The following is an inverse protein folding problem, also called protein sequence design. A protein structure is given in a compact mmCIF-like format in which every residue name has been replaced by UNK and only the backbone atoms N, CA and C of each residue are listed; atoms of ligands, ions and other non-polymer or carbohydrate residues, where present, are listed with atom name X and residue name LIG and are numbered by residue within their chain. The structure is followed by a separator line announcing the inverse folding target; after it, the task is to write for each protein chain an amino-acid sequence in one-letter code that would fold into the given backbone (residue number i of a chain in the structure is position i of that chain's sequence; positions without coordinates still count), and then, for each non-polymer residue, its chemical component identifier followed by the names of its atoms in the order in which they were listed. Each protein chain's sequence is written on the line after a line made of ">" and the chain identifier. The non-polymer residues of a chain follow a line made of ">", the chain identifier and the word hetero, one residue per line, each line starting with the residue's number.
data_IF_824490456443
#
_entry.id   IF_824490456443
#
_cell.length_a   1.000
_cell.length_b   1.000
_cell.length_c   1.000
_cell.angle_alpha   90.00
_cell.angle_beta   90.00
_cell.angle_gamma   90.00
#
_symmetry.space_group_name_H-M   'P 1'
#
loop_
_entity.id
_entity.type
_entity.pdbx_description
1 polymer ?
#
# COMPACT_ATOMS: atom_id res chain seq x y z
N UNK A 1 -30.80 -2.25 -32.46
CA UNK A 1 -29.96 -3.09 -31.58
C UNK A 1 -28.72 -2.96 -30.83
N UNK A 2 -29.18 -2.31 -30.21
CA UNK A 2 -28.09 -1.54 -28.91
C UNK A 2 -27.77 -2.61 -27.80
N UNK A 3 -26.63 -3.10 -27.92
CA UNK A 3 -26.15 -4.35 -26.40
C UNK A 3 -25.57 -3.11 -25.91
N UNK A 4 -26.07 -2.37 -25.07
CA UNK A 4 -25.11 -1.77 -24.37
C UNK A 4 -25.68 -3.09 -23.21
N UNK A 5 -24.31 -3.58 -22.94
CA UNK A 5 -23.90 -4.48 -21.40
C UNK A 5 -23.82 -3.51 -20.69
N UNK A 6 -24.53 -3.61 -19.61
CA UNK A 6 -23.80 -2.67 -18.75
C UNK A 6 -23.05 -3.42 -17.68
N UNK A 7 -22.02 -2.99 -17.27
CA UNK A 7 -21.25 -3.52 -16.46
C UNK A 7 -21.85 -3.45 -15.31
N UNK A 8 -22.96 -4.57 -14.65
CA UNK A 8 -22.95 -4.24 -13.42
C UNK A 8 -22.04 -4.22 -12.16
N UNK A 9 -21.66 -3.13 -12.13
CA UNK A 9 -20.83 -2.83 -11.00
C UNK A 9 -21.65 -3.33 -9.48
N UNK A 10 -21.17 -4.88 -9.57
CA UNK A 10 -21.79 -5.66 -8.01
C UNK A 10 -20.94 -5.32 -7.40
N UNK A 11 -22.07 -4.58 -6.04
CA UNK A 11 -21.77 -4.18 -5.09
C UNK A 11 -21.49 -5.16 -4.15
N UNK A 12 -20.28 -6.04 -4.26
CA UNK A 12 -20.24 -7.03 -3.64
C UNK A 12 -19.96 -6.53 -2.14
N UNK A 13 -21.38 -6.79 -1.03
CA UNK A 13 -20.96 -6.68 0.05
C UNK A 13 -19.97 -7.75 1.15
N UNK A 14 -19.29 -6.87 1.40
CA UNK A 14 -18.93 -7.85 2.59
C UNK A 14 -18.98 -9.21 3.35
N UNK A 15 -18.29 -10.20 3.35
CA UNK A 15 -18.62 -11.11 4.27
C UNK A 15 -18.83 -10.52 5.50
N UNK A 16 -19.44 -11.33 6.71
CA UNK A 16 -20.08 -10.97 7.84
C UNK A 16 -18.75 -10.50 8.89
N UNK A 17 -17.42 -11.12 8.52
CA UNK A 17 -16.50 -11.35 9.19
C UNK A 17 -15.26 -10.31 8.83
N UNK A 18 -15.64 -9.58 7.77
CA UNK A 18 -14.63 -8.49 7.29
C UNK A 18 -14.22 -7.36 8.09
N UNK A 19 -13.14 -7.76 7.94
CA UNK A 19 -12.52 -5.90 8.42
C UNK A 19 -12.80 -5.21 7.54
N UNK A 20 -13.37 -5.15 6.74
CA UNK A 20 -13.32 -3.79 5.13
C UNK A 20 -15.16 -3.58 5.22
N UNK A 21 -15.33 -2.46 4.81
CA UNK A 21 -16.49 -1.88 3.79
C UNK A 21 -16.49 -1.54 2.23
N UNK A 22 -17.56 -1.24 1.56
CA UNK A 22 -17.11 -0.59 0.61
C UNK A 22 -16.42 0.62 0.61
N UNK A 23 -16.61 1.39 1.85
CA UNK A 23 -16.21 2.54 2.09
C UNK A 23 -14.62 2.43 2.20
N UNK A 24 -14.58 1.33 2.84
CA UNK A 24 -12.85 1.09 3.35
C UNK A 24 -11.51 1.79 2.06
N UNK A 25 -10.47 2.25 2.74
CA UNK A 25 -9.60 2.95 2.08
C UNK A 25 -8.29 2.38 2.41
N UNK A 26 -7.72 1.84 1.44
CA UNK A 26 -6.46 0.92 1.19
C UNK A 26 -5.43 1.82 0.71
N UNK A 27 -4.37 1.92 1.69
CA UNK A 27 -3.11 2.53 0.93
C UNK A 27 -2.03 1.12 -0.01
N UNK A 28 -1.61 0.91 -0.87
CA UNK A 28 -0.75 -0.27 -0.54
C UNK A 28 0.63 0.08 -1.44
N UNK A 29 1.95 0.28 -0.71
CA UNK A 29 3.30 0.70 -1.40
C UNK A 29 3.78 -1.18 -2.28
N UNK A 30 4.40 -0.18 -2.91
CA UNK A 30 5.44 -1.16 -3.82
C UNK A 30 4.08 -1.82 -4.93
N UNK A 31 3.03 -1.70 -5.52
CA UNK A 31 1.62 -2.23 -5.96
C UNK A 31 2.24 -1.96 -7.43
N UNK A 32 3.22 -1.61 -8.05
CA UNK A 32 3.52 -1.35 -9.48
C UNK A 32 3.87 -2.86 -10.16
N UNK A 33 3.54 -4.03 -9.17
CA UNK A 33 3.84 -5.08 -10.20
C UNK A 33 3.97 -6.06 -8.81
N UNK A 34 4.12 -7.43 -9.31
CA UNK A 34 3.63 -8.50 -8.63
C UNK A 34 2.78 -8.74 -7.56
N UNK A 35 3.67 -9.07 -6.34
CA UNK A 35 2.85 -9.12 -5.18
C UNK A 35 1.67 -7.91 -4.76
N UNK A 36 2.29 -6.83 -5.08
CA UNK A 36 1.97 -5.12 -4.19
C UNK A 36 0.53 -5.17 -5.31
N UNK A 37 0.81 -5.10 -6.89
CA UNK A 37 -0.21 -5.33 -7.82
C UNK A 37 -1.27 -6.39 -7.62
N UNK A 38 -1.56 -7.53 -7.32
CA UNK A 38 -2.42 -8.54 -6.86
C UNK A 38 -3.08 -8.34 -5.83
N UNK A 39 -2.39 -7.99 -4.94
CA UNK A 39 -3.01 -7.58 -3.89
C UNK A 39 -3.78 -6.07 -3.85
N UNK A 40 -3.71 -5.26 -4.48
CA UNK A 40 -4.39 -3.86 -4.87
C UNK A 40 -5.75 -4.53 -5.85
N UNK A 41 -5.49 -5.34 -6.48
CA UNK A 41 -6.58 -5.59 -7.85
C UNK A 41 -7.38 -6.93 -7.12
N UNK A 42 -6.74 -7.46 -6.03
CA UNK A 42 -8.02 -8.40 -4.91
C UNK A 42 -8.59 -7.06 -4.26
N UNK A 43 -7.99 -6.12 -3.61
CA UNK A 43 -8.66 -5.47 -2.60
C UNK A 43 -10.08 -4.50 -3.42
N UNK A 44 -9.76 -3.78 -4.87
CA UNK A 44 -9.93 -3.22 -5.74
C UNK A 44 -11.60 -3.98 -6.21
N UNK A 45 -11.23 -5.60 -6.49
CA UNK A 45 -12.62 -6.56 -6.42
C UNK A 45 -13.30 -6.62 -5.44
N UNK A 46 -12.85 -6.19 -4.39
CA UNK A 46 -14.32 -6.25 -2.91
C UNK A 46 -14.61 -5.16 -2.50
N UNK A 47 -14.40 -3.69 -3.42
CA UNK A 47 -15.01 -2.65 -3.75
C UNK A 47 -14.50 -1.78 -2.66
N UNK A 48 -13.31 -1.74 -2.39
CA UNK A 48 -12.26 -1.38 -1.19
C UNK A 48 -11.56 0.03 -2.32
N UNK A 49 -11.58 1.36 -1.93
CA UNK A 49 -10.98 2.02 -2.48
C UNK A 49 -9.26 1.89 -2.22
N UNK A 50 -8.56 2.16 -3.06
CA UNK A 50 -7.18 1.75 -2.95
C UNK A 50 -6.12 2.48 -3.62
N UNK A 51 -5.00 3.19 -2.77
CA UNK A 51 -3.97 4.19 -3.24
C UNK A 51 -2.77 3.03 -4.12
N UNK A 52 -2.23 3.30 -4.72
CA UNK A 52 -1.34 2.20 -5.16
C UNK A 52 -0.08 2.86 -4.80
N UNK A 53 0.80 3.02 -3.97
CA UNK A 53 2.28 3.91 -4.03
C UNK A 53 3.68 2.91 -5.00
N UNK A 54 4.47 3.36 -5.72
CA UNK A 54 5.16 3.10 -6.41
C UNK A 54 6.27 2.03 -5.62
N UNK A 55 6.74 1.23 -6.21
CA UNK A 55 8.16 0.57 -5.55
C UNK A 55 9.22 0.65 -6.95
N UNK A 56 10.59 0.22 -6.56
CA UNK A 56 11.59 0.41 -7.55
C UNK A 56 12.47 -0.95 -6.46
N UNK A 57 13.07 -1.64 -7.61
CA UNK A 57 14.53 -2.68 -6.88
C UNK A 57 15.25 -2.97 -8.17
N UNK A 58 16.78 -3.15 -7.56
CA UNK A 58 17.69 -3.20 -8.64
C UNK A 58 18.43 -4.47 -8.18
N UNK A 59 18.38 -5.35 -8.19
CA UNK A 59 19.10 -6.77 -8.18
C UNK A 59 19.85 -7.46 -9.06
N UNK A 60 20.21 -6.88 -10.22
CA UNK A 60 20.87 -7.30 -10.77
C UNK A 60 22.38 -7.26 -10.50
N UNK A 61 23.58 -7.99 -10.71
CA UNK A 61 24.85 -8.38 -10.24
C UNK A 61 25.44 -7.07 -10.37
N UNK A 62 25.29 -6.67 -11.78
CA UNK A 62 25.86 -5.63 -11.88
C UNK A 62 25.30 -3.76 -11.75
N UNK A 63 23.77 -3.70 -11.03
CA UNK A 63 23.13 -2.66 -10.43
C UNK A 63 23.46 -1.97 -9.51
N UNK A 64 24.54 -2.96 -8.71
CA UNK A 64 24.64 -2.59 -7.17
C UNK A 64 25.05 -0.80 -7.09
N UNK A 65 24.66 -0.18 -7.44
CA UNK A 65 25.38 1.51 -7.49
C UNK A 65 24.92 2.26 -6.16
N UNK A 66 25.38 4.03 -5.39
CA UNK A 66 25.23 3.99 -4.92
C UNK A 66 23.84 4.74 -5.67
N UNK A 67 23.51 5.22 -6.96
CA UNK A 67 22.26 6.05 -7.29
C UNK A 67 21.22 5.27 -7.53
N UNK A 68 21.65 3.75 -7.46
CA UNK A 68 20.40 2.74 -7.62
C UNK A 68 20.04 2.60 -5.80
N UNK A 69 20.78 2.68 -5.05
CA UNK A 69 20.19 2.90 -3.41
C UNK A 69 19.46 4.16 -3.59
N UNK A 70 20.12 5.24 -3.56
CA UNK A 70 19.96 6.06 -3.51
C UNK A 70 17.73 6.26 -3.85
N UNK A 71 17.94 5.66 -5.50
CA UNK A 71 16.61 6.21 -5.72
C UNK A 71 15.65 4.74 -5.52
N UNK A 72 16.36 3.62 -4.98
CA UNK A 72 15.09 2.52 -4.23
C UNK A 72 14.81 3.65 -2.70
N UNK A 73 15.69 4.23 -1.64
CA UNK A 73 15.35 4.82 -0.55
C UNK A 73 14.72 6.54 -1.13
N UNK A 74 15.00 6.93 -1.85
CA UNK A 74 14.07 8.06 -2.46
C UNK A 74 12.56 7.34 -2.59
N UNK A 75 11.81 6.44 -3.52
CA UNK A 75 11.19 6.07 -3.94
C UNK A 75 10.32 5.43 -2.66
N UNK A 76 11.19 4.14 -2.24
CA UNK A 76 10.24 3.18 -1.52
C UNK A 76 10.40 3.44 0.14
N UNK A 77 11.23 4.40 0.90
CA UNK A 77 11.42 4.85 2.15
C UNK A 77 10.35 5.95 2.04
N UNK A 78 11.47 7.26 1.36
CA UNK A 78 10.97 8.58 1.72
C UNK A 78 9.66 8.90 0.85
N UNK A 79 9.53 8.58 -0.50
CA UNK A 79 7.93 8.71 -1.37
C UNK A 79 6.93 8.28 -0.49
N UNK A 80 6.82 6.93 0.43
CA UNK A 80 6.17 5.88 0.96
C UNK A 80 5.48 7.04 1.82
N UNK A 81 6.63 7.23 2.76
CA UNK A 81 6.74 8.30 4.23
C UNK A 81 5.64 9.18 3.71
N UNK A 82 6.40 10.58 2.48
CA UNK A 82 5.64 11.62 2.07
C UNK A 82 3.43 11.32 2.07
N UNK A 83 3.78 9.89 1.28
CA UNK A 83 2.24 9.95 1.00
C UNK A 83 1.66 9.62 2.41
N UNK A 84 2.23 8.65 3.12
CA UNK A 84 1.58 8.86 4.46
C UNK A 84 1.30 9.70 5.05
N UNK A 85 2.14 10.62 5.33
CA UNK A 85 2.05 11.94 6.01
C UNK A 85 1.00 13.33 5.38
N UNK A 86 0.65 12.69 4.29
CA UNK A 86 -0.13 13.86 3.59
C UNK A 86 -1.78 12.61 3.77
N UNK A 87 -1.89 11.75 3.66
CA UNK A 87 -3.11 11.14 3.56
C UNK A 87 -3.57 10.96 5.04
N UNK A 88 -2.82 10.89 6.16
CA UNK A 88 -2.63 10.85 7.71
C UNK A 88 -3.99 11.86 8.50
N UNK A 89 -3.94 12.99 7.79
CA UNK A 89 -5.20 13.86 8.99
C UNK A 89 -5.68 13.63 7.62
N UNK A 90 -5.91 13.39 6.61
CA UNK A 90 -7.59 12.89 6.20
C UNK A 90 -8.08 11.17 6.60
N UNK A 91 -6.78 10.08 6.85
CA UNK A 91 -7.67 9.54 7.54
C UNK A 91 -7.90 9.59 8.93
N UNK A 92 -7.58 10.18 9.69
CA UNK A 92 -8.17 11.01 11.24
C UNK A 92 -8.92 11.07 11.27
N UNK A 93 -9.57 12.03 10.09
CA UNK A 93 -10.85 12.31 10.00
C UNK A 93 -12.30 11.81 9.27
N UNK A 94 -11.82 10.64 8.77
CA UNK A 94 -12.78 9.73 8.04
C UNK A 94 -13.43 8.85 9.04
N UNK A 95 -14.89 9.10 8.73
CA UNK A 95 -15.26 7.75 9.42
C UNK A 95 -15.59 6.63 8.69
N UNK A 96 -15.06 5.89 8.41
CA UNK A 96 -14.46 5.09 7.17
C UNK A 96 -13.54 4.21 7.58
N UNK A 97 -13.57 2.95 7.73
CA UNK A 97 -12.37 2.60 7.86
C UNK A 97 -11.00 2.29 7.18
N UNK A 98 -9.89 2.99 7.67
CA UNK A 98 -8.56 3.06 6.70
C UNK A 98 -7.58 2.01 7.17
N UNK A 99 -6.38 1.82 6.02
CA UNK A 99 -5.49 1.00 6.10
C UNK A 99 -4.36 1.75 5.64
N UNK A 100 -3.19 1.21 5.84
CA UNK A 100 -1.95 1.54 5.29
C UNK A 100 -1.00 -0.09 5.45
N UNK A 101 -0.98 -0.77 3.89
CA UNK A 101 -0.47 -1.55 3.74
C UNK A 101 1.27 -1.50 3.31
N UNK A 102 2.20 -1.14 4.34
CA UNK A 102 3.36 -1.38 3.43
C UNK A 102 4.13 -2.46 3.45
N UNK A 103 4.55 -2.64 1.59
CA UNK A 103 4.93 -3.91 0.95
C UNK A 103 6.32 -3.68 0.97
N UNK A 104 7.19 -4.85 1.57
CA UNK A 104 8.31 -4.83 1.92
C UNK A 104 9.44 -6.07 1.64
N UNK A 105 10.29 -6.05 1.22
CA UNK A 105 11.15 -7.24 1.13
C UNK A 105 11.96 -7.95 1.67
N UNK A 106 11.89 -9.38 1.87
CA UNK A 106 12.42 -9.92 3.20
C UNK A 106 13.99 -9.80 3.95
N UNK A 107 14.90 -9.17 2.43
CA UNK A 107 15.92 -8.65 2.55
C UNK A 107 16.50 -7.18 3.69
N UNK A 108 15.16 -7.23 3.71
CA UNK A 108 14.82 -5.16 4.23
C UNK A 108 14.48 -5.69 6.12
N UNK A 109 14.15 -7.32 5.93
CA UNK A 109 14.30 -7.89 7.82
C UNK A 109 15.59 -7.20 8.60
N UNK A 110 15.43 -6.47 9.89
CA UNK A 110 16.47 -6.18 10.60
C UNK A 110 15.45 -6.77 11.99
N UNK A 111 16.62 -7.99 12.16
CA UNK A 111 16.11 -8.67 13.87
C UNK A 111 15.47 -8.02 14.92
N UNK A 112 14.17 -7.35 15.23
CA UNK A 112 13.92 -5.96 15.66
C UNK A 112 12.64 -6.45 16.55
N UNK A 113 12.17 -6.32 17.94
CA UNK A 113 10.73 -6.63 18.40
C UNK A 113 9.95 -6.10 17.59
N UNK A 114 8.74 -6.34 18.02
CA UNK A 114 7.75 -5.44 17.50
C UNK A 114 7.52 -4.23 18.28
N UNK A 115 7.55 -4.02 19.84
CA UNK A 115 7.89 -2.53 20.22
C UNK A 115 8.64 -1.83 20.02
N UNK A 116 9.80 -2.41 18.81
CA UNK A 116 10.92 -1.35 18.58
C UNK A 116 10.25 -1.24 17.47
N UNK A 117 9.47 -1.99 16.16
CA UNK A 117 8.97 -1.44 15.33
C UNK A 117 8.15 -0.75 15.20
N UNK A 118 7.37 -0.73 16.44
CA UNK A 118 5.84 0.17 16.49
C UNK A 118 6.33 1.73 17.20
N UNK A 119 8.15 1.80 17.88
CA UNK A 119 8.14 3.01 18.67
C UNK A 119 9.14 3.65 17.13
N UNK A 120 9.94 2.69 16.30
CA UNK A 120 10.53 3.51 15.12
C UNK A 120 9.24 4.40 14.11
N UNK A 121 8.09 2.93 14.11
CA UNK A 121 7.09 4.07 13.12
C UNK A 121 6.78 4.97 13.76
N UNK A 122 6.31 5.46 15.23
CA UNK A 122 5.73 6.43 15.81
C UNK A 122 7.02 7.75 15.55
N UNK A 123 8.02 7.19 15.82
CA UNK A 123 9.24 8.04 15.65
C UNK A 123 9.67 8.69 14.11
N UNK A 124 9.08 7.78 12.98
CA UNK A 124 9.44 8.49 11.71
C UNK A 124 8.01 8.88 11.75
N UNK A 125 6.74 8.76 11.63
CA UNK A 125 5.44 9.67 11.45
C UNK A 125 4.95 10.78 12.61
N UNK A 126 6.12 11.28 13.08
CA UNK A 126 5.73 12.19 14.24
C UNK A 126 5.31 13.56 13.77
#
# INVERSE_FOLDING_TARGET
>A
MDLQSSKETTTTTPPPEAWWTGETVAVVTGANRGIGHALVTRLAEQALSVVNNAAVSFNEIDTNSVENAETVLRTNFYGAKMLIEALLPLFRRSAASSRILNISSQLGLLNVSDDQVNSWFMAIFK
#
